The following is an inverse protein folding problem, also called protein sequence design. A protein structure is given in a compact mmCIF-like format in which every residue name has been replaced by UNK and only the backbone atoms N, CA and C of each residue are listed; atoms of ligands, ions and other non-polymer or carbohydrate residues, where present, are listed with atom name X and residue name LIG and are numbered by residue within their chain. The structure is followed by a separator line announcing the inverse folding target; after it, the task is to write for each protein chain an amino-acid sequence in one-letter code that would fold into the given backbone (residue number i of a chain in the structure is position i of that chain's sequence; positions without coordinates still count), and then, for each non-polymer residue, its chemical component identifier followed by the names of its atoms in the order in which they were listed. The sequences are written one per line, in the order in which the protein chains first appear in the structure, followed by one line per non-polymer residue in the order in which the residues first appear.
data_IF_884303128547
#
_entry.id   IF_884303128547
#
_cell.length_a   1.000
_cell.length_b   1.000
_cell.length_c   1.000
_cell.angle_alpha   90.00
_cell.angle_beta   90.00
_cell.angle_gamma   90.00
#
_symmetry.space_group_name_H-M   'P 1'
#
loop_
_entity.id
_entity.type
_entity.pdbx_description
1 polymer ?
#
# COMPACT_ATOMS: atom_id res chain seq x y z
N UNK A 1 30.61 22.05 46.48
CA UNK A 1 29.40 22.23 46.00
C UNK A 1 29.13 20.71 44.96
N UNK A 2 28.13 19.68 45.59
CA UNK A 2 28.29 18.41 44.88
C UNK A 2 26.74 18.97 44.33
N UNK A 3 26.98 18.34 42.71
CA UNK A 3 25.69 17.83 41.70
C UNK A 3 25.20 16.95 42.29
N UNK A 4 24.13 17.19 42.44
CA UNK A 4 22.85 16.36 43.53
C UNK A 4 22.77 14.97 42.48
N UNK A 5 23.41 14.40 41.78
CA UNK A 5 22.95 13.18 40.80
C UNK A 5 23.70 11.98 40.90
N UNK A 6 25.11 12.19 40.84
CA UNK A 6 26.44 11.25 41.19
C UNK A 6 25.86 9.91 42.24
N UNK A 7 25.07 10.65 43.24
CA UNK A 7 24.93 9.33 44.30
C UNK A 7 24.08 8.54 44.24
N UNK A 8 22.94 8.77 43.19
CA UNK A 8 21.48 7.41 43.15
C UNK A 8 22.29 6.50 42.05
N UNK A 9 22.97 6.59 40.97
CA UNK A 9 23.51 5.75 40.19
C UNK A 9 24.36 4.48 41.10
N UNK A 10 25.34 5.29 41.69
CA UNK A 10 26.50 4.72 42.73
C UNK A 10 26.11 3.48 44.13
N UNK A 11 24.81 3.79 44.34
CA UNK A 11 24.13 3.07 44.88
C UNK A 11 23.20 1.82 44.49
N UNK A 12 23.03 1.58 43.12
CA UNK A 12 22.05 0.47 42.15
C UNK A 12 23.01 -0.16 41.78
N UNK A 13 24.65 0.18 41.42
CA UNK A 13 25.52 -0.35 41.13
C UNK A 13 26.39 -1.94 42.18
N UNK A 14 25.74 -1.31 43.38
CA UNK A 14 26.08 -2.12 44.75
C UNK A 14 25.32 -3.01 45.08
N UNK A 15 23.61 -3.21 44.41
CA UNK A 15 23.16 -3.82 45.05
C UNK A 15 22.72 -5.06 43.92
N UNK A 16 22.73 -4.84 42.82
CA UNK A 16 22.93 -5.47 41.33
C UNK A 16 24.31 -6.31 41.14
N UNK A 17 24.42 -7.09 41.89
CA UNK A 17 25.47 -8.71 41.49
C UNK A 17 25.16 -8.69 40.19
N UNK A 18 25.95 -9.93 39.64
CA UNK A 18 26.45 -10.51 38.51
C UNK A 18 25.72 -10.10 37.29
N UNK A 19 25.65 -9.93 36.39
CA UNK A 19 24.68 -9.82 35.20
C UNK A 19 24.28 -11.00 35.04
N UNK A 20 22.44 -10.39 35.16
CA UNK A 20 21.54 -11.75 35.20
C UNK A 20 20.82 -11.81 33.28
N UNK A 21 21.18 -12.57 32.78
CA UNK A 21 20.81 -13.14 31.74
C UNK A 21 18.71 -12.63 31.45
N UNK A 22 19.08 -11.29 31.14
CA UNK A 22 17.25 -10.75 30.98
C UNK A 22 16.80 -11.92 30.14
N UNK A 23 16.34 -12.95 30.46
CA UNK A 23 14.92 -13.51 29.46
C UNK A 23 13.53 -12.46 29.22
N UNK A 24 13.95 -12.00 28.36
CA UNK A 24 12.87 -11.19 27.58
C UNK A 24 11.44 -11.77 27.98
N UNK A 25 10.53 -11.53 28.72
CA UNK A 25 9.54 -12.10 29.30
C UNK A 25 8.57 -12.43 28.27
N UNK A 26 7.78 -13.28 28.54
CA UNK A 26 6.81 -14.37 27.36
C UNK A 26 5.84 -13.38 26.88
N UNK A 27 5.48 -12.63 28.03
CA UNK A 27 4.48 -11.36 27.47
C UNK A 27 4.79 -10.48 26.36
N UNK A 28 6.24 -10.34 25.57
CA UNK A 28 6.65 -9.71 24.48
C UNK A 28 6.07 -10.46 23.12
N UNK A 29 6.57 -12.04 23.26
CA UNK A 29 6.07 -13.20 22.30
C UNK A 29 4.94 -13.56 22.51
N UNK A 30 3.76 -12.81 23.10
CA UNK A 30 2.42 -12.96 23.27
C UNK A 30 1.95 -11.46 22.88
N UNK A 31 2.12 -10.76 22.10
CA UNK A 31 1.39 -9.66 21.83
C UNK A 31 0.60 -10.70 20.92
N UNK A 32 -1.09 -10.89 21.18
CA UNK A 32 -1.94 -11.30 20.10
C UNK A 32 -2.02 -10.47 19.15
N UNK A 33 -2.03 -10.98 17.82
CA UNK A 33 -2.04 -10.09 16.61
C UNK A 33 -3.61 -8.94 16.98
N UNK A 34 -3.47 -8.02 16.89
CA UNK A 34 -4.76 -6.90 17.26
C UNK A 34 -5.84 -7.84 16.26
N UNK A 35 -6.79 -8.24 16.79
CA UNK A 35 -8.19 -8.47 16.33
C UNK A 35 -8.78 -7.47 15.25
N UNK A 36 -8.59 -7.63 14.04
CA UNK A 36 -9.56 -6.70 13.35
C UNK A 36 -11.05 -7.30 12.25
N UNK A 37 -11.81 -6.74 12.46
CA UNK A 37 -12.61 -7.54 12.03
C UNK A 37 -12.74 -7.15 10.30
N UNK A 38 -12.95 -8.53 9.67
CA UNK A 38 -13.05 -8.61 8.21
C UNK A 38 -13.95 -7.59 7.65
N UNK A 39 -13.56 -6.71 6.79
CA UNK A 39 -14.50 -6.14 5.54
C UNK A 39 -14.62 -6.62 4.23
N UNK A 40 -15.43 -6.54 3.14
CA UNK A 40 -15.30 -6.52 2.53
C UNK A 40 -15.40 -5.15 1.34
N UNK A 41 -15.64 -4.45 1.67
CA UNK A 41 -15.28 -2.83 1.66
C UNK A 41 -15.73 -1.79 2.31
N UNK A 42 -15.35 -0.68 2.45
CA UNK A 42 -15.11 0.62 3.15
C UNK A 42 -16.04 0.89 3.91
N UNK A 43 -15.70 1.83 4.69
CA UNK A 43 -16.69 1.71 5.74
C UNK A 43 -16.13 3.38 6.30
N UNK A 44 -17.28 4.19 5.68
CA UNK A 44 -17.20 5.99 5.97
C UNK A 44 -17.53 5.95 7.06
N UNK A 45 -16.86 6.74 8.34
CA UNK A 45 -17.06 7.16 9.85
C UNK A 45 -17.29 8.50 9.76
N UNK A 46 -16.87 9.09 8.83
CA UNK A 46 -17.35 10.59 9.10
C UNK A 46 -18.03 10.68 7.51
N UNK A 47 -19.08 11.68 7.72
CA UNK A 47 -20.49 12.05 6.82
C UNK A 47 -19.47 12.33 5.47
N UNK A 48 -20.03 11.29 4.66
CA UNK A 48 -19.61 11.52 2.74
C UNK A 48 -19.91 13.21 2.70
N UNK A 49 -19.51 13.95 1.96
CA UNK A 49 -20.02 14.84 1.15
C UNK A 49 -20.68 14.03 -0.40
N UNK A 50 -21.87 14.07 -0.07
CA UNK A 50 -22.76 13.61 -1.27
C UNK A 50 -22.04 14.90 -1.85
N UNK A 51 -21.27 14.21 -2.68
CA UNK A 51 -21.19 14.43 -4.61
C UNK A 51 -22.03 14.16 -5.01
N UNK A 52 -23.02 14.92 -5.76
CA UNK A 52 -24.22 14.86 -6.46
C UNK A 52 -24.28 13.97 -7.22
N UNK A 53 -25.63 12.85 -6.95
CA UNK A 53 -25.67 11.88 -8.23
C UNK A 53 -25.36 12.02 -9.97
N UNK A 54 -25.24 13.65 -10.11
CA UNK A 54 -24.99 14.41 -11.40
C UNK A 54 -23.72 14.29 -11.77
N UNK A 55 -22.58 14.76 -10.55
CA UNK A 55 -21.43 14.80 -11.44
C UNK A 55 -20.89 13.09 -11.53
N UNK A 56 -21.58 13.07 -12.67
CA UNK A 56 -20.44 11.64 -13.87
C UNK A 56 -19.19 12.09 -14.17
N UNK A 57 -18.26 11.41 -13.54
CA UNK A 57 -16.46 11.63 -14.02
C UNK A 57 -16.44 11.83 -15.44
N UNK A 58 -17.44 11.77 -16.36
CA UNK A 58 -17.41 11.50 -17.37
C UNK A 58 -16.65 10.64 -18.52
N UNK A 59 -16.36 9.24 -17.60
CA UNK A 59 -15.81 8.44 -17.72
C UNK A 59 -16.09 7.28 -18.67
N UNK A 60 -16.66 7.04 -19.91
CA UNK A 60 -17.33 5.92 -20.17
C UNK A 60 -15.88 5.64 -21.64
N UNK A 61 -16.39 4.01 -21.76
CA UNK A 61 -16.16 3.61 -22.86
C UNK A 61 -17.47 3.04 -23.55
N UNK A 62 -16.28 2.94 -25.20
CA UNK A 62 -17.23 3.03 -26.33
C UNK A 62 -16.98 1.61 -26.64
N UNK A 63 -16.30 0.59 -26.00
CA UNK A 63 -16.29 -0.60 -26.48
C UNK A 63 -17.66 -1.95 -26.56
N UNK A 64 -17.81 -2.77 -28.08
CA UNK A 64 -18.38 -2.96 -28.31
C UNK A 64 -18.35 -4.88 -27.81
N UNK A 65 -19.52 -5.53 -27.74
CA UNK A 65 -19.18 -7.15 -28.10
C UNK A 65 -19.11 -7.26 -29.56
N UNK A 66 -17.99 -8.10 -30.12
CA UNK A 66 -17.76 -8.48 -30.98
C UNK A 66 -18.68 -9.86 -31.28
N UNK A 67 -18.96 -10.30 -32.34
CA UNK A 67 -19.07 -11.89 -32.40
C UNK A 67 -18.26 -12.61 -32.15
N UNK A 68 -18.39 -13.80 -31.19
CA UNK A 68 -17.55 -14.78 -30.53
C UNK A 68 -16.21 -14.09 -29.48
N UNK A 69 -16.01 -12.75 -28.86
CA UNK A 69 -15.66 -12.45 -27.91
C UNK A 69 -16.44 -13.19 -26.42
N UNK A 70 -15.99 -13.63 -25.52
CA UNK A 70 -16.07 -14.02 -24.18
C UNK A 70 -16.02 -12.72 -23.19
N UNK A 71 -14.97 -12.12 -23.61
CA UNK A 71 -14.14 -10.99 -22.78
C UNK A 71 -13.90 -9.61 -23.49
N UNK A 72 -14.73 -8.48 -23.04
CA UNK A 72 -14.76 -7.18 -23.69
C UNK A 72 -14.33 -5.97 -22.37
N UNK A 73 -13.76 -5.10 -22.84
CA UNK A 73 -13.22 -3.94 -21.85
C UNK A 73 -12.05 -4.25 -20.89
N UNK A 74 -11.35 -5.22 -21.76
CA UNK A 74 -10.32 -5.45 -20.90
C UNK A 74 -8.98 -4.55 -21.12
N UNK A 75 -7.46 -4.73 -21.47
CA UNK A 75 -6.30 -3.40 -21.36
C UNK A 75 -6.83 -2.36 -22.07
N UNK A 76 -7.39 -2.71 -22.91
CA UNK A 76 -7.49 -1.19 -24.04
C UNK A 76 -9.00 -0.37 -24.17
N UNK A 77 -9.69 -0.26 -22.84
CA UNK A 77 -10.70 0.03 -21.89
C UNK A 77 -10.78 1.48 -21.44
N UNK A 78 -11.09 2.45 -22.58
CA UNK A 78 -10.98 3.78 -21.78
C UNK A 78 -11.19 3.94 -20.11
N UNK A 79 -12.27 3.63 -20.04
CA UNK A 79 -12.10 3.81 -18.78
C UNK A 79 -11.18 2.49 -17.48
N UNK A 80 -10.79 1.37 -18.08
CA UNK A 80 -9.75 0.79 -17.45
C UNK A 80 -8.32 1.83 -17.53
N UNK A 81 -8.30 2.16 -18.75
CA UNK A 81 -7.07 3.30 -18.88
C UNK A 81 -6.56 4.40 -18.01
N UNK A 82 -8.31 5.01 -17.74
CA UNK A 82 -8.40 6.17 -16.66
C UNK A 82 -8.49 5.85 -15.58
N UNK A 83 -8.39 4.28 -14.96
CA UNK A 83 -8.57 3.91 -13.72
C UNK A 83 -9.70 4.04 -13.04
N UNK A 84 -10.90 3.93 -13.88
CA UNK A 84 -12.31 3.99 -13.68
C UNK A 84 -12.70 2.52 -14.01
N UNK A 85 -13.92 2.11 -13.03
CA UNK A 85 -14.55 0.89 -13.48
C UNK A 85 -15.73 1.27 -14.40
N UNK A 86 -15.87 0.29 -15.71
CA UNK A 86 -17.20 0.32 -16.16
C UNK A 86 -18.32 0.26 -15.45
N UNK A 87 -19.38 1.56 -15.53
CA UNK A 87 -20.74 1.92 -14.56
C UNK A 87 -21.73 0.80 -15.59
N UNK A 88 -22.09 0.70 -14.64
CA UNK A 88 -23.65 -0.52 -14.88
C UNK A 88 -24.49 0.05 -16.34
N UNK A 89 -24.10 1.27 -16.67
CA UNK A 89 -24.35 1.76 -18.37
C UNK A 89 -23.38 1.22 -19.15
N UNK A 90 -22.40 0.61 -19.29
CA UNK A 90 -21.57 -0.16 -20.32
C UNK A 90 -22.38 -0.98 -21.31
N UNK A 91 -22.02 -0.84 -22.08
CA UNK A 91 -22.72 -1.66 -23.47
C UNK A 91 -22.19 -3.32 -24.00
N UNK A 92 -21.17 -3.68 -23.14
CA UNK A 92 -20.70 -5.21 -22.68
C UNK A 92 -21.14 -5.83 -21.60
N UNK A 93 -22.25 -5.05 -20.53
CA UNK A 93 -23.14 -6.04 -20.06
C UNK A 93 -22.10 -7.04 -19.37
N UNK A 94 -22.53 -8.58 -19.13
CA UNK A 94 -21.85 -9.37 -18.58
C UNK A 94 -20.47 -9.75 -18.49
N UNK A 95 -20.12 -9.48 -20.08
CA UNK A 95 -18.40 -9.45 -20.47
C UNK A 95 -17.83 -8.75 -20.85
N UNK A 96 -18.10 -7.25 -19.86
CA UNK A 96 -17.58 -6.13 -19.42
C UNK A 96 -16.11 -7.07 -18.27
N UNK A 97 -15.26 -7.02 -18.58
CA UNK A 97 -13.95 -7.63 -18.18
C UNK A 97 -13.65 -6.28 -16.89
N UNK A 98 -13.77 -5.19 -17.23
CA UNK A 98 -13.51 -3.69 -16.32
C UNK A 98 -14.58 -3.55 -15.36
N UNK A 99 -14.77 -4.48 -14.49
CA UNK A 99 -15.74 -4.46 -13.70
C UNK A 99 -15.60 -3.84 -12.06
N UNK A 100 -16.14 -3.01 -11.33
CA UNK A 100 -16.02 -2.80 -10.13
C UNK A 100 -15.17 -4.11 -9.53
N UNK A 101 -13.98 -3.24 -8.21
CA UNK A 101 -13.51 -4.46 -7.39
C UNK A 101 -14.15 -5.03 -6.79
N UNK A 102 -15.59 -5.13 -5.95
CA UNK A 102 -16.31 -5.99 -5.09
C UNK A 102 -17.07 -7.30 -6.34
N UNK A 103 -16.97 -6.85 -7.36
CA UNK A 103 -17.12 -7.44 -8.87
C UNK A 103 -15.56 -8.97 -9.20
N UNK A 104 -14.29 -8.37 -8.74
CA UNK A 104 -13.70 -8.90 -9.13
C UNK A 104 -13.54 -10.49 -8.37
N UNK A 105 -12.35 -11.17 -8.33
CA UNK A 105 -12.44 -12.25 -7.47
C UNK A 105 -10.69 -11.25 -7.03
N UNK A 106 -10.18 -11.22 -5.78
CA UNK A 106 -9.04 -11.10 -5.02
C UNK A 106 -8.32 -12.78 -5.37
N UNK A 107 -7.39 -12.57 -5.67
CA UNK A 107 -6.47 -13.61 -5.83
C UNK A 107 -6.28 -14.22 -4.55
N UNK A 108 -6.15 -15.81 -4.51
CA UNK A 108 -5.40 -16.56 -3.44
C UNK A 108 -4.07 -16.30 -2.56
N UNK A 109 -4.11 -15.93 -1.34
CA UNK A 109 -3.00 -15.38 -0.51
C UNK A 109 -2.91 -16.24 0.61
N UNK A 110 -1.93 -16.54 1.39
CA UNK A 110 -1.44 -17.37 2.62
C UNK A 110 -1.26 -15.77 3.36
N UNK A 111 -1.26 -16.23 4.56
CA UNK A 111 -0.77 -15.44 5.85
C UNK A 111 0.68 -16.08 6.69
N UNK A 112 1.65 -15.49 5.98
CA UNK A 112 2.80 -16.72 6.94
C UNK A 112 3.47 -15.51 7.64
N UNK A 113 4.56 -16.10 9.07
CA UNK A 113 5.29 -15.20 9.60
C UNK A 113 6.64 -15.15 8.45
N UNK A 114 6.85 -13.50 9.09
CA UNK A 114 7.95 -13.32 8.69
C UNK A 114 9.39 -13.13 9.88
N UNK A 115 10.66 -12.82 9.47
CA UNK A 115 11.60 -13.30 10.41
C UNK A 115 11.88 -11.36 11.42
N UNK A 116 11.71 -10.80 10.10
CA UNK A 116 12.21 -9.16 11.03
C UNK A 116 10.66 -8.23 10.86
N UNK A 117 9.52 -8.85 10.24
CA UNK A 117 8.59 -7.54 9.69
C UNK A 117 7.43 -8.33 10.49
N UNK A 118 6.90 -9.43 11.40
CA UNK A 118 5.95 -9.75 11.41
C UNK A 118 5.10 -10.49 11.26
N UNK A 119 4.13 -10.31 10.37
CA UNK A 119 2.83 -11.35 9.51
C UNK A 119 3.14 -10.53 7.89
N UNK A 120 3.36 -11.21 7.41
CA UNK A 120 3.77 -11.13 5.69
C UNK A 120 2.56 -11.88 4.99
N UNK A 121 2.16 -11.66 3.75
CA UNK A 121 1.06 -12.36 2.75
C UNK A 121 2.38 -13.00 1.62
N UNK A 122 1.94 -14.11 0.95
CA UNK A 122 2.40 -14.91 -0.07
C UNK A 122 1.45 -15.21 -0.81
N UNK A 123 2.01 -15.24 -2.01
CA UNK A 123 0.32 -15.61 -3.39
C UNK A 123 0.46 -17.03 -3.05
N UNK A 124 -1.10 -17.21 -3.47
CA UNK A 124 -1.26 -18.77 -3.15
C UNK A 124 -2.13 -19.40 -4.28
N UNK A 125 -1.60 -18.89 -5.63
CA UNK A 125 -1.44 -18.92 -6.80
C UNK A 125 -0.81 -17.93 -7.96
N UNK A 126 -0.53 -18.59 -8.83
CA UNK A 126 0.18 -17.53 -10.09
C UNK A 126 -0.64 -16.29 -10.55
N UNK A 127 -0.08 -14.96 -10.69
CA UNK A 127 -0.78 -13.49 -10.55
C UNK A 127 0.19 -12.95 -11.73
N UNK A 128 -0.84 -13.09 -12.72
CA UNK A 128 0.22 -12.56 -14.26
C UNK A 128 0.12 -10.81 -13.61
N UNK A 129 1.30 -10.46 -14.49
CA UNK A 129 0.90 -8.84 -14.55
C UNK A 129 0.05 -8.20 -15.37
N UNK A 130 -0.53 -7.17 -14.45
CA UNK A 130 -1.62 -6.14 -14.36
C UNK A 130 -3.09 -6.61 -14.17
N UNK A 131 -2.90 -8.13 -13.41
CA UNK A 131 -3.81 -8.61 -12.61
C UNK A 131 -4.50 -7.99 -11.26
N UNK A 132 -5.27 -7.86 -10.94
CA UNK A 132 -5.98 -7.40 -9.52
C UNK A 132 -5.81 -8.18 -8.38
N UNK A 133 -5.38 -7.53 -7.52
CA UNK A 133 -4.61 -8.71 -6.18
C UNK A 133 -5.42 -8.60 -5.24
N UNK A 134 -6.14 -7.59 -4.94
CA UNK A 134 -6.71 -7.01 -3.69
C UNK A 134 -7.53 -5.56 -3.91
N UNK A 135 -8.26 -5.37 -3.01
CA UNK A 135 -8.76 -3.93 -2.82
C UNK A 135 -7.89 -3.58 -1.41
N UNK A 136 -7.73 -2.31 -0.57
CA UNK A 136 -7.00 -2.02 0.53
C UNK A 136 -8.31 -1.48 1.25
N UNK A 137 -9.14 -2.39 2.12
CA UNK A 137 -9.98 -1.40 2.70
C UNK A 137 -9.58 -1.18 3.77
N UNK A 138 -10.66 -0.56 4.78
CA UNK A 138 -10.52 -0.48 6.31
C UNK A 138 -11.83 1.30 6.19
N UNK A 139 -11.76 1.48 7.33
CA UNK A 139 -12.67 2.45 7.96
C UNK A 139 -11.99 4.04 7.36
N UNK A 140 -12.39 4.52 6.85
CA UNK A 140 -12.50 6.12 5.93
C UNK A 140 -12.76 7.06 7.07
N UNK A 141 -11.63 7.62 7.42
CA UNK A 141 -11.89 8.39 8.00
C UNK A 141 -11.02 9.94 7.87
N UNK A 142 -11.54 10.92 8.24
CA UNK A 142 -10.86 12.40 8.10
C UNK A 142 -9.87 12.68 9.32
N UNK A 143 -8.74 13.71 8.33
CA UNK A 143 -7.17 13.95 9.05
C UNK A 143 -7.55 13.87 10.47
N UNK A 144 -8.79 14.92 10.93
CA UNK A 144 -8.47 14.98 12.30
C UNK A 144 -8.87 13.18 13.31
N UNK A 145 -9.50 12.74 12.93
CA UNK A 145 -9.63 11.10 13.16
C UNK A 145 -8.64 10.62 13.56
N UNK A 146 -7.33 10.75 11.94
CA UNK A 146 -5.90 9.95 11.95
C UNK A 146 -5.23 10.16 12.62
N UNK A 147 -4.81 11.78 12.76
CA UNK A 147 -4.12 12.10 14.07
C UNK A 147 -4.32 11.54 15.90
N UNK A 148 -6.12 11.90 15.85
CA UNK A 148 -6.22 11.23 17.11
C UNK A 148 -5.65 9.78 17.70
N UNK A 149 -6.11 8.49 16.39
CA UNK A 149 -5.92 7.48 16.04
C UNK A 149 -4.40 7.47 16.50
N UNK A 150 -3.78 7.89 15.38
CA UNK A 150 -2.16 8.14 15.42
C UNK A 150 -1.54 8.18 17.10
N UNK A 151 -2.09 9.55 17.75
CA UNK A 151 -1.62 9.98 19.09
C UNK A 151 -2.01 8.41 20.01
N UNK A 152 -3.31 8.24 19.94
CA UNK A 152 -3.56 6.66 20.60
C UNK A 152 -2.85 5.93 20.68
N UNK A 153 -2.03 5.38 19.43
CA UNK A 153 -1.17 4.07 18.76
C UNK A 153 -0.43 4.70 19.31
N UNK A 154 0.60 5.68 18.90
CA UNK A 154 1.73 6.43 20.29
C UNK A 154 2.01 5.96 21.39
N UNK A 155 0.83 6.25 22.07
CA UNK A 155 1.11 6.19 23.83
C UNK A 155 0.97 4.73 23.93
N UNK A 156 -0.52 3.91 23.68
CA UNK A 156 -0.09 2.68 23.40
C UNK A 156 1.55 1.87 22.80
N UNK A 157 2.25 2.72 22.54
CA UNK A 157 3.47 1.84 22.20
C UNK A 157 3.44 0.84 20.92
N UNK A 158 2.40 1.32 20.19
CA UNK A 158 2.27 0.47 18.84
C UNK A 158 3.30 0.83 17.52
N UNK A 159 3.59 -0.02 16.81
CA UNK A 159 4.79 -0.29 16.00
C UNK A 159 4.17 -0.29 14.41
N UNK A 160 2.81 -0.72 14.54
CA UNK A 160 2.41 -1.30 13.18
C UNK A 160 1.42 -0.19 12.22
N UNK A 161 1.67 0.29 11.70
CA UNK A 161 0.34 1.32 11.06
C UNK A 161 -0.10 0.88 9.45
N UNK A 162 -1.41 1.31 9.64
CA UNK A 162 -2.34 0.29 8.66
C UNK A 162 -2.60 2.06 7.47
N UNK A 163 -2.30 2.60 7.83
CA UNK A 163 -3.09 3.83 6.90
C UNK A 163 -2.55 4.08 5.83
N UNK A 164 -3.38 4.32 4.88
CA UNK A 164 -3.47 4.44 3.09
C UNK A 164 -4.35 5.88 2.62
N UNK A 165 -3.32 7.09 2.29
CA UNK A 165 -4.23 7.89 1.64
C UNK A 165 -4.59 8.10 0.57
N UNK A 166 -6.45 8.57 0.66
CA UNK A 166 -6.92 8.05 -1.20
C UNK A 166 -6.73 9.78 -1.45
N UNK A 167 -7.35 10.44 -0.56
CA UNK A 167 -6.83 11.63 -1.15
C UNK A 167 -6.72 12.78 0.44
N UNK A 168 -6.47 14.48 -0.01
CA UNK A 168 -5.90 15.13 0.86
C UNK A 168 -6.95 14.82 2.26
N UNK A 169 -8.23 15.11 2.74
CA UNK A 169 -8.81 14.83 3.52
C UNK A 169 -9.55 13.47 3.88
N UNK A 170 -9.29 12.25 3.46
CA UNK A 170 -9.38 11.34 3.46
C UNK A 170 -8.40 9.83 3.74
N UNK A 171 -8.37 9.17 4.80
CA UNK A 171 -7.16 7.99 4.87
C UNK A 171 -8.37 7.04 5.13
N UNK A 172 -7.76 6.02 4.62
CA UNK A 172 -8.14 4.30 4.62
C UNK A 172 -6.96 3.82 6.30
N UNK A 173 -7.76 3.65 7.50
CA UNK A 173 -7.35 2.76 8.46
C UNK A 173 -7.67 1.98 8.59
N UNK A 174 -6.74 0.44 8.34
CA UNK A 174 -7.11 -1.00 8.18
C UNK A 174 -6.71 -1.35 9.38
N UNK A 175 -6.48 -0.52 10.82
CA UNK A 175 -6.16 -1.03 11.85
C UNK A 175 -6.94 -2.14 12.21
N UNK A 176 -8.67 -1.63 13.18
CA UNK A 176 -9.78 -2.42 13.19
C UNK A 176 -10.36 -2.99 12.50
N UNK A 177 -10.43 -2.31 10.81
CA UNK A 177 -11.31 -2.63 10.13
C UNK A 177 -10.87 -3.08 9.09
N UNK A 178 -10.62 -4.32 8.04
CA UNK A 178 -9.75 -4.59 7.22
C UNK A 178 -10.14 -5.46 6.47
N UNK A 179 -8.63 -6.26 5.79
CA UNK A 179 -8.96 -7.51 4.93
C UNK A 179 -7.38 -7.88 5.19
N UNK A 180 -7.15 -8.59 4.16
CA UNK A 180 -5.71 -9.34 4.17
C UNK A 180 -4.55 -8.66 3.61
N UNK A 181 -5.16 -7.37 3.17
CA UNK A 181 -4.31 -6.64 2.07
C UNK A 181 -3.77 -5.76 3.02
N UNK A 182 -4.06 -5.27 4.59
CA UNK A 182 -3.09 -4.78 5.27
C UNK A 182 -1.98 -5.65 6.33
N UNK A 183 -1.72 -7.06 5.63
CA UNK A 183 -0.45 -7.59 6.08
C UNK A 183 0.32 -8.00 4.61
N UNK A 184 0.72 -6.61 3.85
CA UNK A 184 1.06 -6.87 2.44
C UNK A 184 2.55 -6.25 2.73
N UNK A 185 3.79 -6.48 2.97
CA UNK A 185 4.89 -6.06 3.73
C UNK A 185 5.34 -4.99 2.27
N UNK A 186 6.64 -4.19 2.99
CA UNK A 186 7.25 -3.12 2.36
C UNK A 186 7.87 -3.98 1.62
N UNK A 187 8.46 -3.38 0.36
CA UNK A 187 9.19 -3.56 -0.74
C UNK A 187 10.07 -2.45 -1.35
N UNK A 188 11.68 -2.21 -1.69
CA UNK A 188 12.02 -1.58 -2.50
C UNK A 188 11.99 -1.74 -3.82
N UNK A 189 11.80 -2.93 -3.70
CA UNK A 189 11.83 -3.74 -5.32
C UNK A 189 10.57 -4.55 -4.98
N UNK A 190 9.13 -4.07 -5.21
CA UNK A 190 8.44 -4.61 -4.87
C UNK A 190 7.73 -4.95 -6.11
N UNK A 191 6.40 -6.39 -5.89
CA UNK A 191 5.79 -6.87 -6.99
C UNK A 191 4.63 -6.61 -7.38
N UNK A 192 4.01 -5.87 -6.56
CA UNK A 192 2.70 -5.05 -6.32
C UNK A 192 2.94 -3.50 -6.60
N UNK A 193 1.64 -3.17 -7.21
CA UNK A 193 1.49 -1.41 -6.92
C UNK A 193 0.02 -1.35 -6.45
N UNK A 194 0.02 0.32 -5.51
CA UNK A 194 -1.32 0.54 -5.20
C UNK A 194 -1.98 1.29 -6.48
N UNK A 195 -2.93 1.47 -6.62
CA UNK A 195 -3.75 2.28 -7.91
C UNK A 195 -4.94 2.03 -7.26
N UNK A 196 -5.22 4.09 -7.32
CA UNK A 196 -6.60 4.82 -6.82
C UNK A 196 -7.06 4.53 -8.01
N UNK A 197 -8.62 4.19 -8.23
CA UNK A 197 -9.59 3.81 -8.63
C UNK A 197 -10.84 4.38 -8.72
N UNK A 198 -11.57 4.61 -9.90
CA UNK A 198 -12.91 5.70 -10.03
C UNK A 198 -14.02 4.59 -9.72
N UNK A 199 -14.92 4.04 -8.85
CA UNK A 199 -15.78 3.23 -9.13
C UNK A 199 -17.35 3.75 -8.25
N UNK A 200 -17.99 4.21 -9.10
CA UNK A 200 -19.31 4.58 -9.17
C UNK A 200 -19.04 6.16 -8.30
N UNK A 201 -18.40 6.56 -8.89
CA UNK A 201 -17.82 8.57 -8.19
C UNK A 201 -17.30 8.12 -7.01
N UNK A 202 -17.00 6.88 -6.37
CA UNK A 202 -16.15 6.49 -5.03
C UNK A 202 -14.13 6.39 -5.60
N UNK A 203 -13.26 7.21 -5.18
CA UNK A 203 -12.05 6.89 -5.30
C UNK A 203 -11.82 5.47 -3.96
N UNK A 204 -11.34 4.70 -4.94
CA UNK A 204 -10.88 3.25 -4.01
C UNK A 204 -9.41 2.81 -4.41
N UNK A 205 -9.09 1.91 -3.72
CA UNK A 205 -7.76 1.60 -3.79
C UNK A 205 -7.51 0.10 -3.85
N UNK A 206 -6.89 0.07 -5.34
CA UNK A 206 -6.63 -1.51 -5.71
C UNK A 206 -5.18 -1.83 -5.85
N UNK A 207 -5.24 -3.19 -5.62
CA UNK A 207 -3.88 -3.54 -5.61
C UNK A 207 -3.61 -4.41 -6.91
N UNK A 208 -2.44 -3.97 -7.52
CA UNK A 208 -2.01 -4.89 -8.73
C UNK A 208 -0.83 -5.06 -9.13
N UNK A 209 -0.50 -6.34 -9.80
CA UNK A 209 0.56 -7.00 -10.13
C UNK A 209 1.24 -6.43 -10.99
N UNK A 210 2.84 -5.96 -10.97
CA UNK A 210 3.74 -4.64 -11.47
C UNK A 210 4.36 -5.99 -12.48
N UNK A 211 4.67 -7.59 -12.24
CA UNK A 211 4.84 -8.65 -13.06
C UNK A 211 4.21 -9.56 -12.94
N UNK A 212 4.63 -10.76 -13.50
CA UNK A 212 4.43 -12.30 -13.28
C UNK A 212 4.74 -12.70 -11.89
N UNK A 213 3.95 -12.80 -11.31
CA UNK A 213 4.06 -13.63 -9.30
C UNK A 213 4.32 -15.20 -9.37
N UNK A 214 4.73 -15.86 -9.34
CA UNK A 214 4.84 -16.93 -8.70
C UNK A 214 3.77 -17.25 -7.51
N UNK A 215 2.88 -18.60 -7.51
CA UNK A 215 2.57 -18.80 -6.14
C UNK A 215 4.15 -19.02 -5.03
N UNK A 216 3.72 -18.80 -3.58
CA UNK A 216 4.98 -18.93 -2.54
C UNK A 216 5.70 -17.40 -2.83
N UNK A 217 5.80 -16.56 -3.68
CA UNK A 217 6.78 -14.97 -3.85
C UNK A 217 5.63 -14.29 -2.60
N UNK A 218 6.68 -13.57 -2.36
CA UNK A 218 5.70 -12.33 -0.85
C UNK A 218 5.25 -11.66 -1.97
N UNK A 219 4.52 -11.11 -1.59
CA UNK A 219 3.58 -10.19 -2.18
C UNK A 219 3.81 -8.54 -1.31
N UNK A 220 4.54 -7.70 -2.31
CA UNK A 220 5.27 -6.72 -1.41
C UNK A 220 4.77 -5.31 -2.43
N UNK A 221 4.54 -3.89 -1.87
CA UNK A 221 4.25 -2.63 -2.50
C UNK A 221 5.18 -1.41 -1.63
N UNK A 222 5.63 -0.81 -2.63
CA UNK A 222 6.08 0.18 -2.17
C UNK A 222 5.39 1.42 -1.00
N UNK A 223 5.88 0.78 0.27
CA UNK A 223 4.64 2.14 1.14
C UNK A 223 5.03 3.83 0.70
N UNK A 224 5.52 4.06 0.35
CA UNK A 224 5.60 5.70 -0.06
C UNK A 224 5.87 6.31 1.28
N UNK A 225 6.12 5.77 2.72
CA UNK A 225 5.93 5.87 4.00
C UNK A 225 6.05 6.96 4.55
N UNK A 226 5.25 7.69 4.89
CA UNK A 226 5.35 9.28 5.36
C UNK A 226 5.50 9.26 7.03
N UNK A 227 7.31 9.55 7.53
CA UNK A 227 7.18 8.63 8.72
C UNK A 227 6.58 9.70 9.80
N UNK A 228 6.42 8.98 10.81
CA UNK A 228 5.50 9.44 11.89
C UNK A 228 6.00 8.23 12.93
N UNK A 229 7.19 9.21 14.14
CA UNK A 229 7.71 8.43 14.61
C UNK A 229 9.31 8.78 14.44
N UNK A 230 10.01 7.41 15.08
CA UNK A 230 11.29 7.08 14.80
C UNK A 230 11.39 6.57 13.48
N UNK A 231 12.51 6.50 13.25
CA UNK A 231 13.03 5.96 11.81
C UNK A 231 12.89 4.64 11.94
N UNK A 232 12.33 3.63 11.33
CA UNK A 232 12.28 2.47 10.93
C UNK A 232 13.29 1.96 10.19
N UNK A 233 13.96 0.65 10.35
CA UNK A 233 14.91 0.11 9.09
C UNK A 233 13.98 -0.68 8.64
N UNK A 234 14.80 -0.50 7.16
CA UNK A 234 14.03 -1.25 5.79
C UNK A 234 14.56 -3.25 5.88
N UNK A 235 13.69 -3.93 6.17
CA UNK A 235 14.47 -5.27 6.17
C UNK A 235 13.74 -6.18 4.93
N UNK A 236 13.24 -5.60 3.87
CA UNK A 236 12.73 -6.31 2.41
C UNK A 236 14.34 -7.09 1.54
N UNK A 237 15.34 -7.04 1.88
CA UNK A 237 15.79 -8.07 1.20
C UNK A 237 16.44 -7.87 -0.34
N UNK A 238 15.54 -6.53 -0.59
CA UNK A 238 16.10 -6.36 -2.28
C UNK A 238 17.34 -5.73 -2.28
N UNK A 239 18.18 -6.29 -3.10
CA UNK A 239 19.47 -5.40 -3.45
C UNK A 239 19.59 -4.24 -3.48
N UNK A 240 18.90 -3.23 -4.15
CA UNK A 240 18.75 -1.85 -4.10
C UNK A 240 18.13 -1.10 -2.51
N UNK A 241 17.98 -1.92 -1.80
CA UNK A 241 17.38 -1.49 -0.19
C UNK A 241 17.47 -0.18 0.04
N UNK A 242 16.55 0.74 0.26
CA UNK A 242 16.97 2.05 0.92
C UNK A 242 17.15 2.13 2.51
N UNK A 243 17.40 0.77 2.92
CA UNK A 243 17.92 0.81 3.91
C UNK A 243 17.28 1.41 5.42
N UNK A 244 16.04 2.41 5.26
CA UNK A 244 14.96 2.92 6.26
C UNK A 244 13.81 3.16 5.10
N UNK A 245 13.05 2.63 6.05
CA UNK A 245 11.13 2.73 5.34
C UNK A 245 10.73 4.45 5.31
N UNK A 246 10.44 4.93 4.20
CA UNK A 246 10.23 6.13 3.93
C UNK A 246 10.96 7.03 3.23
N UNK A 247 12.50 6.53 3.44
CA UNK A 247 13.19 7.88 2.04
C UNK A 247 12.55 7.29 0.70
N UNK A 248 12.67 8.73 0.40
CA UNK A 248 12.24 8.53 -1.04
C UNK A 248 13.44 7.72 -2.11
N UNK A 249 12.84 7.05 -3.40
CA UNK A 249 14.14 7.14 -4.32
C UNK A 249 14.44 8.16 -4.82
N UNK A 250 16.04 8.17 -4.71
CA UNK A 250 16.76 9.25 -4.83
C UNK A 250 16.84 8.97 -6.80
N UNK A 251 15.97 10.46 -7.37
CA UNK A 251 15.77 9.74 -8.74
C UNK A 251 17.16 9.76 -9.15
N UNK A 252 18.24 9.13 -9.97
CA UNK A 252 19.13 9.02 -10.78
C UNK A 252 19.34 10.54 -11.20
N UNK A 253 19.79 11.59 -10.22
CA UNK A 253 20.23 12.89 -11.09
C UNK A 253 20.71 12.32 -12.82
N UNK A 254 19.85 12.16 -13.50
CA UNK A 254 20.16 12.22 -14.88
C UNK A 254 21.49 13.47 -15.35
N UNK A 255 22.70 12.78 -15.33
CA UNK A 255 23.29 14.30 -15.79
C UNK A 255 22.46 14.79 -17.09
N UNK A 256 21.83 16.03 -16.72
CA UNK A 256 20.88 16.27 -17.59
C UNK A 256 21.49 16.84 -18.95
N UNK A 257 23.03 17.06 -18.83
CA UNK A 257 23.54 18.16 -19.96
C UNK A 257 24.28 16.63 -20.97
N UNK A 258 24.84 15.68 -20.33
CA UNK A 258 25.57 14.62 -21.51
C UNK A 258 23.77 13.86 -22.69
N UNK A 259 22.47 13.66 -21.94
CA UNK A 259 21.53 12.60 -22.29
C UNK A 259 20.77 14.41 -23.60
N UNK A 260 20.96 15.72 -23.22
CA UNK A 260 20.76 16.31 -23.67
C UNK A 260 21.29 16.76 -24.99
N UNK A 261 22.67 16.32 -25.09
CA UNK A 261 23.51 16.72 -26.11
C UNK A 261 23.75 15.81 -27.09
N UNK A 262 23.17 14.04 -26.68
CA UNK A 262 23.14 13.21 -27.40
C UNK A 262 22.21 13.27 -28.38
N UNK A 263 20.90 13.34 -27.99
CA UNK A 263 19.89 13.88 -28.42
C UNK A 263 20.04 14.90 -29.34
N UNK A 264 20.27 16.20 -29.29
CA UNK A 264 20.96 16.99 -30.24
C UNK A 264 22.21 17.11 -31.17
N UNK A 265 22.64 16.26 -31.12
CA UNK A 265 23.73 15.90 -32.56
C UNK A 265 23.37 14.85 -32.72
N UNK A 266 22.32 14.04 -32.57
CA UNK A 266 21.75 13.16 -33.60
C UNK A 266 20.57 13.95 -34.47
N UNK A 267 19.63 14.48 -33.93
CA UNK A 267 18.85 15.57 -34.65
C UNK A 267 19.79 16.61 -35.48
N UNK A 268 21.15 16.94 -35.35
CA UNK A 268 21.34 18.14 -36.26
C UNK A 268 22.23 17.67 -37.28
N UNK A 269 22.56 16.09 -37.46
CA UNK A 269 23.49 14.84 -38.14
C UNK A 269 22.24 14.74 -39.34
N UNK A 270 20.73 14.24 -38.77
CA UNK A 270 19.40 14.25 -40.03
C UNK A 270 18.90 15.14 -40.44
N UNK A 271 19.64 16.45 -40.41
CA UNK A 271 18.85 17.47 -41.17
C UNK A 271 19.71 18.24 -42.48
N UNK A 272 20.79 17.58 -42.17
CA UNK A 272 21.34 17.83 -43.49
C UNK A 272 21.87 16.48 -44.41
N UNK A 273 21.03 16.09 -44.89
CA UNK A 273 20.19 14.93 -46.46
C UNK A 273 19.12 15.34 -46.76
#
# INVERSE_FOLDING_TARGET
EESRFGSVFNKLEKVLGEPVDFELPDWINKLKPMQYTYIKRNIYVTKKVKKSRFDDDGIFCSCTPSPGSTSVCGRDCHCGMLQSSCSSGCKCGSSCLNKPFQSRPAKKMKLVKTEKCGSGIVADEDIKLGEFVIEYVGEVIDDKTCEERLWNMKHRGETNFYLCEINRDMVIDATYKGNKSRYINHSCCPNTEMQKWIIDGETRIGIFATRDIKKGEHLTYDYQFVQFGADQDCHCGAAECRRKLGVRPTKPKMASDAALKLVAYQVASSSHK
#
